data_IF_306682117383
#
_entry.id   IF_306682117383
#
_cell.length_a   1.000
_cell.length_b   1.000
_cell.length_c   1.000
_cell.angle_alpha   90.00
_cell.angle_beta   90.00
_cell.angle_gamma   90.00
#
_symmetry.space_group_name_H-M   'P 1'
#
loop_
_entity.id
_entity.type
_entity.pdbx_description
1 polymer ?
#
# COMPACT_ATOMS: atom_id res chain seq x y z
N UNK A 1 6.25 -10.41 15.43
CA UNK A 1 4.93 -11.08 15.37
C UNK A 1 4.60 -10.68 13.80
N UNK A 2 4.12 -11.29 12.58
CA UNK A 2 3.36 -10.89 12.08
C UNK A 2 1.84 -10.52 11.96
N UNK A 3 1.38 -9.13 11.27
CA UNK A 3 0.06 -8.70 11.01
C UNK A 3 -0.05 -8.77 9.53
N UNK A 4 -1.66 -9.92 9.66
CA UNK A 4 -1.80 -9.85 7.88
C UNK A 4 -2.91 -8.46 7.85
N UNK A 5 -2.57 -8.12 6.94
CA UNK A 5 -4.38 -6.98 6.58
C UNK A 5 -4.55 -7.44 4.98
N UNK A 6 -5.66 -7.69 4.97
CA UNK A 6 -6.49 -8.03 3.72
C UNK A 6 -7.86 -6.30 3.55
N UNK A 7 -7.65 -6.41 2.29
CA UNK A 7 -8.34 -5.10 1.54
C UNK A 7 -9.85 -5.69 0.94
N UNK A 8 -11.11 -6.03 1.07
CA UNK A 8 -11.87 -6.95 -0.11
C UNK A 8 -11.94 -5.34 -1.00
N UNK A 9 -11.97 -6.02 -2.36
CA UNK A 9 -12.30 -4.89 -3.22
C UNK A 9 -11.11 -4.12 -3.54
N UNK A 10 -10.33 -4.45 -3.14
CA UNK A 10 -8.42 -3.88 -3.62
C UNK A 10 -8.03 -4.39 -4.74
N UNK A 11 -7.22 -3.77 -5.58
CA UNK A 11 -6.93 -4.20 -7.24
C UNK A 11 -5.55 -4.23 -6.30
N UNK A 12 -4.49 -5.46 -7.55
CA UNK A 12 -3.09 -5.23 -7.06
C UNK A 12 -2.52 -4.42 -6.81
N UNK A 13 -2.49 -2.93 -7.54
CA UNK A 13 -1.96 -1.80 -7.35
C UNK A 13 -1.67 -1.02 -6.22
N UNK A 14 -1.39 -1.40 -5.22
CA UNK A 14 -1.80 -0.17 -3.62
C UNK A 14 -0.59 0.79 -3.69
N UNK A 15 -0.85 1.82 -4.34
CA UNK A 15 -0.31 3.18 -4.58
C UNK A 15 -0.46 3.77 -3.27
N UNK A 16 0.78 4.76 -3.39
CA UNK A 16 0.49 5.75 -2.13
C UNK A 16 -0.81 6.74 -2.33
N UNK A 17 -1.77 7.28 -0.75
CA UNK A 17 -3.32 7.58 -0.70
C UNK A 17 -3.47 8.77 -1.94
N UNK A 18 -4.48 8.81 -2.52
CA UNK A 18 -4.85 9.63 -3.55
C UNK A 18 -3.98 9.54 -4.77
N UNK A 19 -3.73 8.82 -5.23
CA UNK A 19 -3.07 7.91 -6.39
C UNK A 19 -4.40 7.08 -7.28
N UNK A 20 -4.80 8.28 -8.60
CA UNK A 20 -6.14 7.11 -9.23
C UNK A 20 -5.84 5.80 -9.20
N UNK A 21 -7.02 5.24 -8.72
CA UNK A 21 -7.32 3.88 -9.20
C UNK A 21 -7.29 3.93 -10.37
N UNK A 22 -6.16 2.60 -11.06
CA UNK A 22 -5.84 1.93 -12.47
C UNK A 22 -6.26 0.57 -12.44
N UNK A 23 -7.75 0.24 -12.82
CA UNK A 23 -8.44 -0.74 -13.31
C UNK A 23 -8.01 -1.89 -13.94
N UNK A 24 -7.27 -0.78 -15.49
CA UNK A 24 -6.43 -1.99 -16.54
C UNK A 24 -5.47 -0.68 -17.23
N UNK A 25 -4.43 -1.50 -17.10
CA UNK A 25 -2.90 -0.97 -18.36
C UNK A 25 -2.74 -1.87 -18.83
N UNK A 26 -2.23 -0.64 -20.01
CA UNK A 26 -0.84 -2.22 -21.14
C UNK A 26 0.46 -2.05 -20.66
N UNK A 27 0.72 -3.14 -20.14
CA UNK A 27 2.00 -3.66 -19.83
C UNK A 27 3.24 -3.83 -21.14
N UNK A 28 3.70 -2.95 -21.26
CA UNK A 28 4.83 -2.86 -22.15
C UNK A 28 5.13 -4.16 -22.61
N UNK A 29 6.27 -4.39 -21.13
CA UNK A 29 7.07 -5.94 -21.13
C UNK A 29 6.26 -7.04 -22.01
N UNK A 30 5.39 -6.89 -21.60
CA UNK A 30 4.02 -8.62 -21.85
C UNK A 30 3.55 -7.83 -23.13
N UNK A 31 3.03 -7.08 -23.63
CA UNK A 31 2.57 -6.37 -25.03
C UNK A 31 1.29 -6.68 -24.75
N UNK A 32 0.17 -6.86 -23.64
CA UNK A 32 -0.62 -6.90 -23.22
C UNK A 32 -1.33 -6.41 -22.35
N UNK A 33 -3.05 -5.76 -22.54
CA UNK A 33 -3.72 -5.15 -21.16
C UNK A 33 -3.83 -6.21 -19.98
N UNK A 34 -3.41 -5.60 -18.84
CA UNK A 34 -3.28 -6.68 -17.96
C UNK A 34 -4.51 -5.73 -16.72
N UNK A 35 -5.03 -6.83 -16.84
CA UNK A 35 -6.55 -6.16 -15.39
C UNK A 35 -5.54 -6.36 -14.12
N UNK A 36 -5.36 -4.68 -13.14
CA UNK A 36 -4.92 -5.27 -12.08
C UNK A 36 -5.79 -5.46 -11.01
N UNK A 37 -7.30 -5.66 -11.30
CA UNK A 37 -8.33 -5.59 -10.13
C UNK A 37 -8.94 -4.54 -9.41
N UNK A 38 -9.90 -4.65 -8.35
CA UNK A 38 -10.05 -3.37 -7.67
C UNK A 38 -11.16 -3.14 -8.07
N UNK A 39 -12.09 -1.98 -6.71
CA UNK A 39 -13.31 -0.92 -7.06
C UNK A 39 -12.50 0.49 -6.76
N UNK A 40 -13.04 1.23 -7.09
CA UNK A 40 -12.37 2.66 -6.92
C UNK A 40 -12.50 3.34 -5.43
N UNK A 41 -13.93 2.99 -4.87
CA UNK A 41 -13.88 3.38 -3.85
C UNK A 41 -13.25 2.74 -2.82
N UNK A 42 -13.52 1.07 -2.61
CA UNK A 42 -13.07 0.80 -1.65
C UNK A 42 -10.71 0.34 -2.11
N UNK A 43 -10.72 0.76 -3.30
CA UNK A 43 -9.00 0.57 -3.42
C UNK A 43 -8.62 1.89 -2.78
N UNK A 44 -9.37 3.18 -3.03
CA UNK A 44 -8.44 4.63 -2.46
C UNK A 44 -8.65 4.61 -1.32
N UNK A 45 -9.88 3.59 -0.66
CA UNK A 45 -9.88 3.45 0.91
C UNK A 45 -8.62 2.69 1.75
N UNK A 46 -8.61 1.50 1.01
CA UNK A 46 -7.06 0.64 1.21
C UNK A 46 -5.89 1.35 0.79
N UNK A 47 -5.38 2.01 -0.27
CA UNK A 47 -4.25 3.03 -0.24
C UNK A 47 -4.24 3.80 1.20
N UNK A 48 -5.08 4.77 1.57
CA UNK A 48 -5.38 5.11 2.77
C UNK A 48 -4.81 4.55 3.89
N UNK A 49 -5.34 3.48 3.97
CA UNK A 49 -5.55 2.69 5.04
C UNK A 49 -3.89 2.18 5.37
N UNK A 50 -3.77 1.48 4.04
CA UNK A 50 -1.85 0.49 4.31
C UNK A 50 -1.21 1.54 4.16
N UNK A 51 -0.98 3.18 3.79
CA UNK A 51 -0.57 3.96 4.27
C UNK A 51 -0.01 4.54 5.90
N UNK A 52 -1.04 4.69 6.08
CA UNK A 52 -1.29 4.64 7.76
C UNK A 52 -0.53 3.42 8.42
N UNK A 53 -0.96 2.39 8.35
CA UNK A 53 -0.62 0.81 9.13
C UNK A 53 1.02 0.82 8.51
N UNK A 54 1.60 1.63 7.27
CA UNK A 54 3.65 1.06 6.89
C UNK A 54 4.15 2.32 7.56
N UNK A 55 3.38 3.29 8.13
CA UNK A 55 3.68 4.05 8.97
C UNK A 55 3.90 4.34 10.33
N UNK A 56 3.16 3.15 10.54
CA UNK A 56 2.88 2.78 12.60
C UNK A 56 3.64 1.46 12.27
N UNK A 57 3.39 0.76 11.76
CA UNK A 57 4.96 -0.15 11.40
C UNK A 57 6.42 0.35 11.54
N UNK A 58 6.41 1.09 10.89
CA UNK A 58 7.63 1.69 11.21
C UNK A 58 8.44 2.08 12.30
N UNK A 59 7.27 3.10 12.70
CA UNK A 59 7.35 3.66 13.98
C UNK A 59 7.48 3.07 15.40
N UNK A 60 6.96 1.94 15.29
CA UNK A 60 6.70 1.22 16.54
C UNK A 60 8.21 0.10 16.33
N UNK A 61 8.70 -0.43 15.28
CA UNK A 61 10.07 -0.73 14.82
C UNK A 61 11.20 -0.15 14.85
N UNK A 62 11.63 0.93 13.69
CA UNK A 62 12.30 2.13 13.68
C UNK A 62 12.62 3.12 14.60
N UNK A 63 11.47 3.85 15.11
CA UNK A 63 11.66 4.98 15.80
C UNK A 63 12.24 4.99 16.89
N UNK A 64 11.94 3.86 17.97
CA UNK A 64 12.45 3.15 19.60
C UNK A 64 13.77 2.66 19.37
N UNK A 65 14.81 3.17 18.09
CA UNK A 65 16.18 2.81 18.38
C UNK A 65 17.00 3.54 18.77
N UNK A 66 17.00 4.97 18.20
CA UNK A 66 17.71 6.72 18.56
C UNK A 66 17.94 7.42 19.60
N UNK A 67 17.38 6.93 20.65
CA UNK A 67 17.82 7.55 21.93
C UNK A 67 18.39 6.56 23.08
N UNK A 68 19.32 5.96 22.58
CA UNK A 68 20.84 5.93 23.96
C UNK A 68 22.09 6.13 23.10
N UNK A 69 21.74 7.78 22.81
CA UNK A 69 23.37 8.50 22.44
C UNK A 69 23.53 8.96 23.88
N UNK A 70 24.08 8.39 24.72
CA UNK A 70 25.34 8.61 25.69
C UNK A 70 26.07 9.22 25.34
N UNK A 71 25.96 10.84 25.10
CA UNK A 71 26.90 11.56 25.01
C UNK A 71 26.69 12.27 26.42
#
# INVERSE_FOLDING_TARGET
>A
QCIHHRYHGTGHLIEPPYTPHCKNSYHKTYRMLVHWGGEAKPHCDAQEKSWENILEFYHMNISKSTMKSHL
#
